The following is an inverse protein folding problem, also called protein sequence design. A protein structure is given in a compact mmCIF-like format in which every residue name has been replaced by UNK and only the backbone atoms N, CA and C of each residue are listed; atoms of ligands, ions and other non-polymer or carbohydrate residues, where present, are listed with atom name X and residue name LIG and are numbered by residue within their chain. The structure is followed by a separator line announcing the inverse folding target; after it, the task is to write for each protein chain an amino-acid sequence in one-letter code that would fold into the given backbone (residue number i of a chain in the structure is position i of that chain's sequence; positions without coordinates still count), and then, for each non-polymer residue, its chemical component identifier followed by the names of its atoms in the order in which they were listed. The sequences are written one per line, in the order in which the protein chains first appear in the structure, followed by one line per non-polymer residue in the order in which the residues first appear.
data_IF_955478909121
#
_entry.id   IF_955478909121
#
_cell.length_a   1.000
_cell.length_b   1.000
_cell.length_c   1.000
_cell.angle_alpha   90.00
_cell.angle_beta   90.00
_cell.angle_gamma   90.00
#
_symmetry.space_group_name_H-M   'P 1'
#
loop_
_entity.id
_entity.type
_entity.pdbx_description
1 polymer ?
#
# COMPACT_ATOMS: atom_id res chain seq x y z
N UNK A 1 6.70 57.98 25.81
CA UNK A 1 5.84 57.31 24.77
C UNK A 1 6.79 56.28 23.27
N UNK A 2 7.96 55.31 24.54
CA UNK A 2 9.49 54.46 24.25
C UNK A 2 8.52 52.84 24.11
N UNK A 3 7.82 52.73 24.87
CA UNK A 3 6.99 51.62 25.57
C UNK A 3 6.30 50.76 25.12
N UNK A 4 5.12 51.84 23.72
CA UNK A 4 3.81 51.16 23.02
C UNK A 4 4.52 50.31 21.88
N UNK A 5 5.60 50.97 20.99
CA UNK A 5 6.29 50.65 19.80
C UNK A 5 7.24 48.94 20.00
N UNK A 6 7.68 48.68 20.81
CA UNK A 6 8.17 48.04 21.48
C UNK A 6 7.56 46.61 21.49
N UNK A 7 6.45 46.87 22.27
CA UNK A 7 5.48 45.73 22.57
C UNK A 7 4.38 45.19 20.97
N UNK A 8 4.60 46.50 20.17
CA UNK A 8 3.91 46.14 18.87
C UNK A 8 4.77 44.99 18.00
N UNK A 9 5.86 45.85 18.22
CA UNK A 9 7.41 44.54 17.08
C UNK A 9 6.97 43.12 17.43
N UNK A 10 7.27 43.39 19.28
CA UNK A 10 7.40 41.78 19.39
C UNK A 10 6.18 41.11 19.05
N UNK A 11 4.81 41.48 19.29
CA UNK A 11 3.85 40.73 18.78
C UNK A 11 3.93 40.27 17.65
N UNK A 12 4.21 41.18 16.55
CA UNK A 12 4.16 41.04 15.05
C UNK A 12 5.15 39.70 14.58
N UNK A 13 6.19 39.82 15.31
CA UNK A 13 7.51 38.88 15.11
C UNK A 13 7.29 37.45 15.70
N UNK A 14 6.30 37.61 17.14
CA UNK A 14 5.75 36.28 17.12
C UNK A 14 4.47 35.19 16.74
N UNK A 15 3.88 35.87 15.93
CA UNK A 15 3.01 35.91 15.04
C UNK A 15 3.53 35.83 13.68
N UNK A 16 4.41 35.79 13.16
CA UNK A 16 5.04 35.39 12.09
C UNK A 16 6.03 34.51 12.26
N UNK A 17 6.09 34.31 13.30
CA UNK A 17 6.89 32.74 13.62
C UNK A 17 5.64 31.69 13.77
N UNK A 18 5.01 31.72 14.48
CA UNK A 18 3.80 31.02 14.37
C UNK A 18 3.10 30.62 13.14
N UNK A 19 2.74 31.74 12.66
CA UNK A 19 2.74 31.20 10.72
C UNK A 19 3.47 30.52 10.14
N UNK A 20 4.88 30.22 10.20
CA UNK A 20 5.78 29.83 9.65
C UNK A 20 6.02 28.22 10.35
N UNK A 21 5.44 27.88 11.51
CA UNK A 21 5.34 26.24 12.29
C UNK A 21 4.02 25.90 11.65
N UNK A 22 3.02 26.55 11.03
CA UNK A 22 2.05 26.07 10.62
C UNK A 22 1.97 25.25 9.03
N UNK A 23 3.29 25.80 8.42
CA UNK A 23 3.46 25.45 6.85
C UNK A 23 3.98 24.39 6.85
N UNK A 24 4.93 23.64 8.04
CA UNK A 24 5.62 22.45 8.12
C UNK A 24 5.10 21.58 7.75
N UNK A 25 4.05 21.23 9.06
CA UNK A 25 3.09 20.06 9.32
C UNK A 25 1.84 19.86 7.95
N UNK A 26 2.48 20.52 6.81
CA UNK A 26 1.67 19.87 5.61
C UNK A 26 2.11 18.80 4.37
N UNK A 27 3.52 19.13 4.33
CA UNK A 27 4.29 18.74 3.87
C UNK A 27 4.68 16.75 3.61
N UNK A 28 4.09 16.18 4.98
CA UNK A 28 4.38 14.49 4.89
C UNK A 28 3.87 13.60 3.76
N UNK A 29 4.58 13.91 2.77
CA UNK A 29 4.24 12.75 1.37
C UNK A 29 3.46 11.49 1.63
N UNK A 30 2.43 11.64 1.71
CA UNK A 30 1.79 10.24 2.28
C UNK A 30 2.18 9.23 1.13
N UNK A 31 3.47 8.19 1.60
CA UNK A 31 3.74 7.32 0.49
C UNK A 31 2.57 6.02 0.59
N UNK A 32 2.22 5.63 -0.42
CA UNK A 32 1.63 4.23 -0.21
C UNK A 32 2.39 3.02 -0.30
N UNK A 33 1.50 2.49 0.84
CA UNK A 33 2.04 1.07 1.60
C UNK A 33 1.67 0.07 0.93
N UNK A 34 2.16 -0.83 -0.12
CA UNK A 34 1.34 -1.84 -0.57
C UNK A 34 2.12 -3.27 0.18
N UNK A 35 1.30 -4.20 0.57
CA UNK A 35 1.88 -5.31 0.85
C UNK A 35 1.31 -6.94 0.94
N UNK A 36 1.93 -7.86 0.29
CA UNK A 36 0.86 -9.18 0.00
C UNK A 36 1.83 -10.18 1.08
N UNK A 37 0.85 -10.29 1.61
CA UNK A 37 1.25 -11.54 3.01
C UNK A 37 0.79 -12.40 2.76
N UNK A 38 0.93 -13.98 3.18
CA UNK A 38 0.54 -15.32 2.79
C UNK A 38 -0.32 -15.29 4.41
N UNK A 39 -1.02 -16.40 3.64
CA UNK A 39 -1.87 -17.09 4.49
C UNK A 39 -0.99 -18.23 5.51
N UNK A 40 -0.76 -17.51 6.45
CA UNK A 40 -0.07 -18.36 7.64
C UNK A 40 -0.07 -19.93 8.45
N UNK A 41 0.77 -21.10 7.77
CA UNK A 41 0.89 -22.36 8.39
C UNK A 41 -0.16 -22.48 9.78
N UNK A 42 -1.19 -23.27 9.24
CA UNK A 42 -2.37 -23.81 10.74
C UNK A 42 -1.14 -24.03 12.27
N UNK A 43 -0.25 -24.56 12.20
CA UNK A 43 0.78 -24.22 13.19
C UNK A 43 1.50 -23.57 13.77
N UNK A 44 1.35 -22.48 12.91
CA UNK A 44 2.10 -21.31 13.29
C UNK A 44 1.79 -20.17 13.92
N UNK A 45 2.66 -20.27 15.13
CA UNK A 45 2.38 -19.61 16.76
C UNK A 45 2.19 -17.66 16.44
N UNK A 46 1.19 -17.39 17.46
CA UNK A 46 0.51 -15.51 17.23
C UNK A 46 2.04 -15.26 17.33
N UNK A 47 3.21 -15.35 17.26
CA UNK A 47 4.35 -14.62 17.32
C UNK A 47 4.63 -14.33 15.69
N UNK A 48 4.10 -15.46 14.96
CA UNK A 48 4.44 -14.86 13.33
C UNK A 48 3.56 -14.77 12.73
N UNK A 49 2.17 -14.33 13.34
CA UNK A 49 0.82 -15.03 12.62
C UNK A 49 0.12 -13.31 12.83
N UNK A 50 -0.71 -12.55 12.52
CA UNK A 50 -1.69 -12.06 12.73
C UNK A 50 -2.92 -12.37 12.48
N UNK A 51 -4.32 -12.05 13.57
CA UNK A 51 -5.60 -12.69 12.49
C UNK A 51 -6.28 -11.37 11.54
N UNK A 52 -6.37 -11.90 10.58
CA UNK A 52 -7.52 -11.50 9.28
C UNK A 52 -8.94 -11.89 9.56
N UNK A 53 -9.46 -11.05 9.27
CA UNK A 53 -10.76 -11.84 8.54
C UNK A 53 -11.25 -11.54 7.01
N UNK A 54 -11.26 -12.91 6.40
CA UNK A 54 -11.24 -12.55 4.88
C UNK A 54 -12.80 -11.94 4.53
N UNK A 55 -13.15 -11.32 3.45
CA UNK A 55 -13.62 -10.30 3.20
C UNK A 55 -14.84 -11.35 2.37
N UNK A 56 -14.57 -12.81 1.62
CA UNK A 56 -15.61 -13.30 0.99
C UNK A 56 -16.17 -14.41 1.60
N UNK A 57 -15.98 -14.81 2.56
CA UNK A 57 -16.35 -16.09 3.66
C UNK A 57 -16.63 -15.21 4.98
N UNK A 58 -15.91 -14.24 5.56
CA UNK A 58 -16.08 -13.92 6.90
C UNK A 58 -15.74 -14.88 7.79
N UNK A 59 -14.61 -15.87 7.72
CA UNK A 59 -13.83 -16.61 8.20
C UNK A 59 -12.50 -15.65 8.84
N UNK A 60 -12.26 -16.15 10.12
CA UNK A 60 -11.13 -15.83 11.04
C UNK A 60 -9.75 -16.77 10.14
N UNK A 61 -8.58 -16.51 9.67
CA UNK A 61 -7.56 -17.05 9.20
C UNK A 61 -6.30 -16.55 9.76
N UNK A 62 -5.38 -16.86 10.14
CA UNK A 62 -3.98 -16.49 10.01
C UNK A 62 -3.07 -16.29 8.82
N UNK A 63 -2.45 -14.60 8.72
CA UNK A 63 -1.86 -14.08 8.63
C UNK A 63 -0.24 -13.90 8.42
N UNK A 64 0.67 -14.33 8.03
CA UNK A 64 2.01 -13.85 8.19
C UNK A 64 2.11 -12.81 8.78
N UNK A 65 2.89 -12.22 9.60
CA UNK A 65 3.47 -11.05 9.89
C UNK A 65 4.13 -10.35 8.62
N UNK A 66 5.06 -10.83 8.59
CA UNK A 66 6.05 -10.69 7.55
C UNK A 66 5.38 -10.39 5.73
N UNK A 67 5.18 -9.54 5.45
CA UNK A 67 5.17 -9.34 4.01
C UNK A 67 6.05 -10.24 2.48
N UNK A 68 5.99 -10.78 2.15
CA UNK A 68 6.72 -11.82 1.02
C UNK A 68 6.85 -9.98 -0.40
N UNK A 69 5.61 -9.38 -0.26
CA UNK A 69 5.98 -8.47 -1.37
C UNK A 69 5.62 -7.35 -0.93
N UNK A 70 6.49 -5.94 -1.10
CA UNK A 70 6.51 -4.69 -0.80
C UNK A 70 6.03 -3.75 -1.52
N UNK A 71 5.81 -2.48 -1.19
CA UNK A 71 5.75 -1.01 -2.19
C UNK A 71 6.82 -0.82 -3.16
N UNK A 72 8.53 -1.30 -2.30
CA UNK A 72 9.57 -1.72 -3.23
C UNK A 72 9.59 -2.73 -4.46
N UNK A 73 8.90 -3.88 -3.95
CA UNK A 73 8.99 -4.47 -5.47
C UNK A 73 8.52 -4.30 -6.67
N UNK A 74 7.30 -2.81 -6.60
CA UNK A 74 6.65 -2.41 -7.87
C UNK A 74 6.90 -1.78 -8.35
N UNK A 75 7.15 -2.06 -9.71
CA UNK A 75 7.88 -0.89 -11.00
C UNK A 75 6.93 -0.33 -11.75
N UNK A 76 5.56 -0.81 -11.68
CA UNK A 76 4.62 -0.35 -12.52
C UNK A 76 3.07 -0.49 -12.04
N UNK A 77 2.00 0.29 -12.10
CA UNK A 77 0.88 -0.22 -11.67
C UNK A 77 -0.16 0.63 -13.04
N UNK A 78 -0.89 -0.37 -13.54
CA UNK A 78 -2.29 -0.27 -14.25
C UNK A 78 -3.33 -0.31 -13.65
N UNK A 79 -4.22 0.66 -13.38
CA UNK A 79 -5.73 0.44 -12.50
C UNK A 79 -6.67 0.56 -13.59
N UNK A 80 -7.64 0.21 -13.31
CA UNK A 80 -9.01 0.12 -14.24
C UNK A 80 -10.38 0.26 -13.80
N UNK A 81 -11.43 0.19 -13.47
CA UNK A 81 -12.87 0.95 -12.87
C UNK A 81 -13.25 -0.79 -12.79
N UNK A 82 -13.75 -1.33 -11.56
CA UNK A 82 -14.33 -2.45 -11.22
C UNK A 82 -15.96 -2.28 -11.19
N UNK A 83 -16.27 -3.57 -11.32
CA UNK A 83 -17.87 -3.75 -11.10
C UNK A 83 -18.43 -2.89 -10.13
N UNK A 84 -17.93 -2.81 -8.94
CA UNK A 84 -18.51 -2.80 -7.75
C UNK A 84 -18.56 -1.23 -7.03
N UNK A 85 -18.11 -0.79 -8.45
CA UNK A 85 -17.65 1.18 -8.44
C UNK A 85 -16.59 1.02 -7.68
N UNK A 86 -15.40 0.39 -7.23
CA UNK A 86 -14.19 0.73 -6.75
C UNK A 86 -13.44 0.72 -8.02
N UNK A 87 -11.90 0.11 -7.58
CA UNK A 87 -10.67 0.53 -8.40
C UNK A 87 -10.11 -0.93 -8.65
N UNK A 88 -9.70 -2.04 -9.81
CA UNK A 88 -9.12 -2.93 -9.82
C UNK A 88 -7.59 -2.06 -9.96
N UNK A 89 -6.25 -3.19 -9.69
CA UNK A 89 -5.33 -2.97 -10.50
C UNK A 89 -4.08 -3.72 -11.09
N UNK A 90 -3.38 -3.62 -12.37
CA UNK A 90 -2.76 -4.61 -12.55
C UNK A 90 -1.22 -4.00 -12.09
N UNK A 91 -0.67 -4.87 -11.15
CA UNK A 91 0.91 -4.52 -10.46
C UNK A 91 1.91 -5.22 -11.70
N UNK A 92 2.89 -4.50 -12.12
CA UNK A 92 4.01 -5.31 -12.69
C UNK A 92 5.18 -5.13 -11.46
N UNK A 93 5.62 -6.36 -11.03
CA UNK A 93 6.75 -6.62 -10.07
C UNK A 93 7.96 -5.82 -10.96
N UNK A 94 9.10 -5.77 -9.79
CA UNK A 94 10.69 -5.79 -10.86
C UNK A 94 10.82 -7.33 -10.64
N UNK A 95 12.52 -7.51 -10.43
CA UNK A 95 12.91 -9.06 -10.89
C UNK A 95 13.06 -9.74 -9.33
N UNK A 96 13.36 -9.09 -8.44
CA UNK A 96 13.71 -9.17 -7.05
C UNK A 96 11.85 -9.43 -6.17
N UNK A 97 10.98 -8.84 -6.61
CA UNK A 97 9.47 -9.21 -6.48
C UNK A 97 8.80 -10.42 -7.42
N UNK A 98 9.19 -10.40 -8.90
CA UNK A 98 8.82 -11.36 -9.69
C UNK A 98 8.95 -13.04 -9.14
N UNK A 99 10.72 -13.09 -8.52
CA UNK A 99 11.18 -14.69 -7.48
C UNK A 99 10.50 -14.98 -7.08
N UNK A 100 9.93 -13.93 -6.22
CA UNK A 100 9.82 -13.87 -5.20
C UNK A 100 8.17 -14.90 -4.82
N UNK A 101 7.03 -13.93 -6.29
CA UNK A 101 5.82 -14.26 -6.44
C UNK A 101 5.82 -15.93 -7.30
N UNK A 102 7.38 -15.83 -7.71
CA UNK A 102 7.16 -17.37 -8.50
C UNK A 102 7.26 -18.19 -7.59
N UNK A 103 8.48 -18.02 -6.69
CA UNK A 103 8.50 -19.13 -5.68
C UNK A 103 7.47 -19.55 -4.55
N UNK A 104 6.73 -18.27 -4.40
CA UNK A 104 5.24 -18.35 -2.99
C UNK A 104 4.27 -19.07 -4.30
N UNK A 105 4.10 -18.61 -5.18
CA UNK A 105 2.66 -19.68 -6.09
C UNK A 105 3.16 -21.11 -6.39
N UNK A 106 4.39 -21.10 -6.04
CA UNK A 106 4.85 -22.72 -6.52
C UNK A 106 4.86 -23.47 -4.98
N UNK A 107 5.26 -22.92 -3.56
CA UNK A 107 5.61 -23.23 -2.15
C UNK A 107 4.44 -23.28 -1.44
N UNK A 108 3.10 -22.42 -1.99
CA UNK A 108 2.11 -22.11 -1.42
C UNK A 108 0.59 -22.20 -2.13
N UNK A 109 0.48 -22.89 -2.99
CA UNK A 109 -0.25 -23.71 -4.32
C UNK A 109 -1.80 -24.14 -3.26
N UNK A 110 -2.94 -23.33 -3.78
CA UNK A 110 -4.06 -23.75 -2.71
C UNK A 110 -4.32 -22.77 -1.73
N UNK A 111 -3.42 -22.37 -1.15
CA UNK A 111 -3.30 -21.23 -0.54
C UNK A 111 -3.76 -19.72 -0.68
N UNK A 112 -3.55 -19.28 0.05
CA UNK A 112 -4.40 -17.34 0.16
C UNK A 112 -3.63 -16.65 0.27
N UNK A 113 -3.53 -15.28 -0.71
CA UNK A 113 -2.33 -14.33 -0.31
C UNK A 113 -3.46 -13.21 0.06
N UNK A 114 -3.03 -12.48 0.84
CA UNK A 114 -3.96 -10.98 1.49
C UNK A 114 -3.16 -9.84 1.06
N UNK A 115 -3.80 -9.26 0.26
CA UNK A 115 -3.36 -7.97 -0.51
C UNK A 115 -3.96 -6.80 0.57
N UNK A 116 -2.63 -5.75 1.02
CA UNK A 116 -3.41 -5.13 1.72
C UNK A 116 -2.43 -3.25 1.15
N UNK A 117 -2.88 -2.29 1.45
CA UNK A 117 -2.91 -1.40 1.06
C UNK A 117 -3.10 0.11 2.25
N UNK A 118 -2.44 0.82 2.45
CA UNK A 118 -2.39 1.73 3.56
C UNK A 118 -2.45 0.82 5.25
N UNK A 119 -2.13 -0.18 5.42
CA UNK A 119 -3.17 -1.02 6.49
C UNK A 119 -4.52 -1.82 6.48
N UNK A 120 -5.32 -1.47 5.52
CA UNK A 120 -6.72 -2.08 4.89
C UNK A 120 -6.30 -3.11 3.94
N UNK A 121 -6.90 -4.09 4.24
CA UNK A 121 -7.32 -5.67 3.82
C UNK A 121 -7.83 -4.78 2.46
N UNK A 122 -7.41 -5.29 0.99
CA UNK A 122 -8.35 -4.92 -0.38
C UNK A 122 -9.12 -6.53 -0.64
N UNK A 123 -8.38 -7.13 -0.43
CA UNK A 123 -8.69 -8.32 -1.48
C UNK A 123 -7.71 -9.55 -0.70
N UNK A 124 -8.53 -10.71 -1.08
CA UNK A 124 -7.68 -12.24 -1.48
C UNK A 124 -7.41 -12.50 -2.33
N UNK A 125 -6.46 -13.27 -2.70
CA UNK A 125 -5.97 -13.80 -3.81
C UNK A 125 -5.71 -15.18 -3.90
N UNK A 126 -6.46 -16.49 -4.81
CA UNK A 126 -6.51 -17.80 -4.09
C UNK A 126 -4.95 -17.81 -5.15
N UNK A 127 -3.53 -18.78 -5.12
CA UNK A 127 -2.94 -19.35 -5.63
C UNK A 127 -3.54 -20.99 -6.33
N UNK A 128 -4.01 -20.42 -7.41
CA UNK A 128 -4.34 -21.85 -8.59
C UNK A 128 -3.49 -22.26 -9.29
N UNK A 129 -2.35 -21.43 -9.77
CA UNK A 129 -1.60 -21.86 -10.59
C UNK A 129 0.44 -21.10 -10.16
N UNK A 130 1.02 -21.46 -10.67
CA UNK A 130 2.15 -20.67 -10.87
C UNK A 130 2.06 -19.42 -11.68
N UNK A 131 2.89 -18.27 -10.88
CA UNK A 131 2.81 -17.38 -11.27
C UNK A 131 4.18 -16.88 -11.36
N UNK A 132 5.11 -16.68 -13.07
CA UNK A 132 6.11 -16.52 -13.26
C UNK A 132 6.57 -15.14 -14.05
N UNK A 133 4.92 -14.52 -14.57
CA UNK A 133 5.29 -13.13 -14.95
C UNK A 133 5.63 -11.86 -14.00
N UNK A 134 5.71 -12.24 -12.92
CA UNK A 134 5.84 -10.77 -11.98
C UNK A 134 4.50 -10.30 -11.98
N UNK A 135 3.60 -10.45 -12.18
CA UNK A 135 2.38 -9.58 -12.26
C UNK A 135 1.44 -10.15 -10.72
N UNK A 136 0.74 -9.09 -10.65
CA UNK A 136 -0.20 -9.05 -9.60
C UNK A 136 -1.68 -8.27 -10.40
N UNK A 137 -2.86 -9.27 -9.73
CA UNK A 137 -3.98 -8.90 -10.62
C UNK A 137 -4.73 -8.59 -9.20
N UNK A 138 -4.99 -7.53 -8.96
CA UNK A 138 -6.22 -6.95 -8.13
C UNK A 138 -7.34 -6.67 -8.59
N UNK A 139 -8.71 -7.53 -8.02
CA UNK A 139 -10.10 -7.45 -9.04
C UNK A 139 -10.71 -6.30 -8.39
N UNK A 140 -10.51 -5.79 -7.27
CA UNK A 140 -11.40 -4.49 -7.20
C UNK A 140 -10.70 -4.13 -5.87
N UNK A 141 -11.36 -3.40 -4.86
CA UNK A 141 -11.49 -2.96 -3.56
C UNK A 141 -10.31 -1.44 -3.05
N UNK A 142 -9.82 -0.74 -4.72
CA UNK A 142 -9.39 -0.13 -4.11
C UNK A 142 -10.24 1.22 -4.56
N UNK A 143 -9.64 2.25 -3.42
CA UNK A 143 -10.63 3.97 -3.93
C UNK A 143 -9.43 4.79 -4.62
N UNK A 144 -10.79 5.64 -5.44
CA UNK A 144 -9.83 6.58 -6.19
C UNK A 144 -8.78 7.14 -5.79
N UNK A 145 -8.78 7.55 -4.26
CA UNK A 145 -7.87 8.30 -3.72
C UNK A 145 -6.27 7.38 -3.42
N UNK A 146 -6.73 6.04 -3.27
CA UNK A 146 -5.57 5.01 -3.09
C UNK A 146 -5.14 5.00 -4.68
N UNK A 147 -5.73 5.03 -5.70
CA UNK A 147 -4.94 4.73 -7.40
C UNK A 147 -4.52 6.13 -7.56
N UNK A 148 -4.97 7.31 -6.98
CA UNK A 148 -4.09 8.98 -7.17
C UNK A 148 -3.13 8.77 -6.07
N UNK A 149 -2.87 8.50 -5.45
CA UNK A 149 -2.02 7.98 -4.55
C UNK A 149 -0.45 7.02 -5.32
N UNK A 150 -1.30 5.75 -5.61
CA UNK A 150 -0.35 5.46 -6.20
C UNK A 150 0.14 5.81 -7.77
N UNK A 151 -0.77 6.48 -8.42
CA UNK A 151 -0.38 7.52 -9.86
C UNK A 151 0.76 8.15 -9.49
N UNK A 152 0.99 8.57 -8.14
CA UNK A 152 2.33 9.63 -7.85
C UNK A 152 3.72 8.83 -7.56
N UNK A 153 3.58 7.71 -6.95
CA UNK A 153 4.78 6.67 -6.26
C UNK A 153 4.97 6.23 -7.52
N UNK A 154 4.54 5.11 -8.48
CA UNK A 154 4.58 4.26 -9.33
C UNK A 154 3.81 4.70 -10.94
N UNK A 155 4.94 4.95 -11.85
CA UNK A 155 4.95 5.06 -13.40
C UNK A 155 4.03 3.95 -13.68
N UNK A 156 2.58 3.98 -14.58
CA UNK A 156 2.07 3.32 -15.61
C UNK A 156 2.96 3.17 -17.03
N UNK A 157 2.91 1.75 -16.91
CA UNK A 157 4.07 1.19 -18.17
C UNK A 157 3.84 1.92 -19.34
N UNK A 158 3.35 2.30 -19.84
CA UNK A 158 2.63 3.16 -20.86
C UNK A 158 3.84 4.79 -20.84
N UNK A 159 3.93 5.05 -19.61
CA UNK A 159 5.00 6.17 -19.26
C UNK A 159 6.99 5.81 -19.61
N UNK A 160 6.84 4.49 -19.35
CA UNK A 160 8.01 4.12 -19.37
C UNK A 160 9.31 3.41 -20.69
N UNK A 161 7.80 3.93 -21.85
CA UNK A 161 8.40 3.95 -22.99
C UNK A 161 9.07 5.31 -24.06
N UNK A 162 8.85 6.27 -23.45
CA UNK A 162 9.23 7.51 -23.65
C UNK A 162 10.99 7.46 -23.29
#
# INVERSE_FOLDING_TARGET
MLSQSIRMRTFYVFVFCLAFALIDAAAKQRHCTFRVHAQANPHDTDVFSIPARTTASGKDVAVEKLPWITEHDIMAFSPYPAQDGTFGALFQLDEHGRVILDTLSVERRGGLLFVFNNGRLITELQIDKRVSDGRIYVPSGLTATDVDLMKKQWRSPAQRKR
#
